data_IF_904056402332
#
_entry.id   IF_904056402332
#
_cell.length_a   1.000
_cell.length_b   1.000
_cell.length_c   1.000
_cell.angle_alpha   90.00
_cell.angle_beta   90.00
_cell.angle_gamma   90.00
#
_symmetry.space_group_name_H-M   'P 1'
#
loop_
_entity.id
_entity.type
_entity.pdbx_description
1 polymer ?
#
# COMPACT_ATOMS: atom_id res chain seq x y z
N UNK A 1 -17.38 13.66 12.81
CA UNK A 1 -18.49 13.38 12.09
C UNK A 1 -18.76 12.38 11.05
N UNK A 2 -17.54 12.54 9.72
CA UNK A 2 -17.48 11.46 9.02
C UNK A 2 -17.17 10.15 9.40
N UNK A 3 -15.94 9.58 9.98
CA UNK A 3 -15.82 8.44 10.66
C UNK A 3 -16.45 7.67 11.62
N UNK A 4 -17.87 8.09 11.76
CA UNK A 4 -19.01 7.44 12.47
C UNK A 4 -19.99 7.24 11.61
N UNK A 5 -19.75 7.73 10.34
CA UNK A 5 -20.84 7.50 9.20
C UNK A 5 -20.09 6.54 8.45
N UNK A 6 -18.58 6.31 7.89
CA UNK A 6 -17.99 5.08 7.35
C UNK A 6 -18.34 4.01 8.65
N UNK A 7 -18.39 4.04 10.01
CA UNK A 7 -18.18 2.82 10.92
C UNK A 7 -19.68 2.48 10.57
N UNK A 8 -20.99 3.20 10.54
CA UNK A 8 -21.97 3.35 10.02
C UNK A 8 -22.45 2.16 9.41
N UNK A 9 -21.74 2.54 8.15
CA UNK A 9 -21.74 1.83 6.75
C UNK A 9 -21.34 0.63 6.44
N UNK A 10 -20.36 0.43 7.53
CA UNK A 10 -19.60 -1.02 7.61
C UNK A 10 -20.52 -1.58 8.37
N UNK A 11 -20.76 -1.33 9.33
CA UNK A 11 -22.25 -2.27 10.61
C UNK A 11 -23.15 -3.11 9.43
N UNK A 12 -23.92 -1.56 9.07
CA UNK A 12 -24.50 -2.09 7.96
C UNK A 12 -24.57 -3.31 7.00
N UNK A 13 -23.44 -2.43 6.55
CA UNK A 13 -22.98 -3.59 5.16
C UNK A 13 -23.23 -4.91 5.80
N UNK A 14 -22.12 -5.53 6.66
CA UNK A 14 -22.10 -6.59 7.90
C UNK A 14 -22.93 -7.54 7.89
N UNK A 15 -24.16 -6.38 8.51
CA UNK A 15 -24.96 -6.64 8.77
C UNK A 15 -26.01 -7.67 7.78
N UNK A 16 -25.93 -7.12 6.35
CA UNK A 16 -26.83 -7.30 5.29
C UNK A 16 -26.14 -8.58 4.81
N UNK A 17 -24.58 -8.90 4.91
CA UNK A 17 -23.83 -9.60 4.26
C UNK A 17 -24.07 -10.69 5.12
N UNK A 18 -24.13 -10.66 6.60
CA UNK A 18 -24.16 -11.80 7.75
C UNK A 18 -24.90 -13.04 7.00
N UNK A 19 -26.25 -13.19 6.33
CA UNK A 19 -26.71 -14.36 5.80
C UNK A 19 -26.24 -15.35 4.90
N UNK A 20 -25.06 -14.43 3.99
CA UNK A 20 -24.24 -14.91 3.06
C UNK A 20 -22.77 -15.54 3.79
N UNK A 21 -22.84 -15.09 4.55
CA UNK A 21 -20.98 -15.24 5.00
C UNK A 21 -20.40 -16.71 4.80
N UNK A 22 -21.12 -17.87 5.05
CA UNK A 22 -20.54 -18.89 4.80
C UNK A 22 -20.35 -19.23 3.20
N UNK A 23 -20.86 -18.82 2.33
CA UNK A 23 -20.98 -18.93 1.02
C UNK A 23 -19.50 -18.24 0.66
N UNK A 24 -19.33 -16.99 1.26
CA UNK A 24 -18.35 -15.94 0.93
C UNK A 24 -16.65 -16.45 1.61
N UNK A 25 -17.00 -17.34 2.42
CA UNK A 25 -16.48 -18.11 3.08
C UNK A 25 -15.40 -18.75 2.33
N UNK A 26 -16.31 -19.80 1.87
CA UNK A 26 -15.56 -20.77 0.79
C UNK A 26 -15.71 -20.21 -0.17
N UNK A 27 -15.59 -19.01 -0.85
CA UNK A 27 -15.47 -18.06 -2.03
C UNK A 27 -13.93 -17.64 -1.71
N UNK A 28 -13.67 -17.19 -0.69
CA UNK A 28 -12.62 -16.61 -0.13
C UNK A 28 -11.48 -18.35 0.15
N UNK A 29 -11.78 -18.95 0.24
CA UNK A 29 -10.75 -20.03 0.39
C UNK A 29 -10.47 -20.36 -0.87
N UNK A 30 -11.26 -20.68 -2.16
CA UNK A 30 -10.75 -21.05 -3.15
C UNK A 30 -10.17 -20.41 -4.03
N UNK A 31 -10.51 -18.91 -3.81
CA UNK A 31 -9.93 -17.95 -4.18
C UNK A 31 -8.40 -17.76 -3.48
N UNK A 32 -8.35 -17.97 -2.71
CA UNK A 32 -6.63 -18.39 -1.57
C UNK A 32 -6.18 -19.13 -2.81
N UNK A 33 -6.61 -20.33 -2.47
CA UNK A 33 -6.30 -21.65 -3.33
C UNK A 33 -5.84 -21.38 -4.28
N UNK A 34 -6.47 -21.16 -5.44
CA UNK A 34 -6.10 -20.16 -7.17
C UNK A 34 -5.02 -19.20 -6.96
N UNK A 35 -4.94 -18.76 -5.98
CA UNK A 35 -3.98 -17.66 -6.31
C UNK A 35 -2.57 -18.62 -6.15
N UNK A 36 -3.01 -19.10 -5.05
CA UNK A 36 -1.40 -19.82 -4.58
C UNK A 36 -0.49 -18.75 -3.75
N UNK A 37 0.77 -19.46 -4.08
CA UNK A 37 1.58 -18.40 -3.06
C UNK A 37 2.86 -17.71 -3.96
N UNK A 38 3.05 -16.65 -4.18
CA UNK A 38 4.29 -16.03 -5.42
C UNK A 38 5.16 -16.06 -3.87
N UNK A 39 6.46 -16.48 -4.37
CA UNK A 39 7.30 -15.83 -3.27
C UNK A 39 7.65 -14.15 -2.89
N UNK A 40 8.60 -14.05 -2.26
CA UNK A 40 9.24 -12.59 -1.54
C UNK A 40 10.24 -12.13 -3.17
N UNK A 41 10.12 -10.94 -3.46
CA UNK A 41 10.95 -10.62 -4.09
C UNK A 41 12.94 -10.10 -3.90
N UNK A 42 13.70 -10.98 -4.42
CA UNK A 42 15.21 -10.45 -3.84
C UNK A 42 15.49 -9.27 -3.52
N UNK A 43 16.66 -8.80 -2.98
CA UNK A 43 17.10 -7.74 -2.91
C UNK A 43 16.87 -7.24 -2.12
N UNK A 44 16.35 -6.80 -1.06
CA UNK A 44 15.29 -5.93 -0.41
C UNK A 44 15.84 -4.49 -0.46
N UNK A 45 17.04 -4.19 -0.85
CA UNK A 45 18.14 -2.75 -0.70
C UNK A 45 19.06 -2.37 -1.94
N UNK A 46 18.88 -1.61 -2.56
CA UNK A 46 19.46 -1.11 -3.19
C UNK A 46 20.20 0.27 -3.31
N UNK A 47 21.05 1.00 -4.47
CA UNK A 47 20.89 2.22 -5.16
C UNK A 47 20.52 2.53 -6.40
N UNK A 48 20.03 4.00 -6.50
CA UNK A 48 19.62 3.68 -7.96
C UNK A 48 19.86 5.53 -7.97
N UNK A 49 20.19 5.51 -9.39
CA UNK A 49 21.28 6.98 -10.18
C UNK A 49 22.05 7.94 -9.47
N UNK A 50 22.50 8.81 -9.64
CA UNK A 50 23.60 9.31 -9.62
C UNK A 50 23.66 10.90 -9.21
N UNK A 51 24.57 11.04 -8.69
CA UNK A 51 24.69 12.47 -7.92
C UNK A 51 26.33 13.47 -7.64
N UNK A 52 25.98 13.94 -7.19
CA UNK A 52 27.41 15.12 -6.47
C UNK A 52 26.66 15.00 -4.68
N UNK A 53 25.67 15.06 -4.31
CA UNK A 53 25.66 15.45 -3.12
C UNK A 53 24.98 14.16 -2.37
N UNK A 54 25.38 13.52 -1.12
CA UNK A 54 24.98 12.08 -0.33
C UNK A 54 23.59 12.38 -1.00
N UNK A 55 23.94 10.34 -0.79
CA UNK A 55 22.29 9.85 -1.60
C UNK A 55 21.24 10.16 -0.43
N UNK A 56 20.18 10.35 -0.86
CA UNK A 56 18.60 10.52 -0.08
C UNK A 56 18.66 9.20 0.18
N UNK A 57 17.82 8.82 1.27
CA UNK A 57 17.37 7.39 1.91
C UNK A 57 15.71 7.25 1.90
N UNK A 58 15.67 6.25 1.25
CA UNK A 58 13.72 5.70 1.25
C UNK A 58 13.89 4.63 1.97
N UNK A 59 12.85 4.55 2.65
CA UNK A 59 12.17 3.48 3.76
C UNK A 59 11.28 2.75 2.65
N UNK A 60 10.82 1.71 2.20
CA UNK A 60 9.26 1.55 1.74
C UNK A 60 8.84 0.44 2.46
N UNK A 61 7.80 0.36 3.39
CA UNK A 61 7.30 -0.79 4.35
C UNK A 61 6.01 -1.10 4.25
N UNK A 62 5.62 -2.27 3.92
CA UNK A 62 4.26 -2.54 4.75
C UNK A 62 4.07 -3.96 3.91
N UNK A 63 3.01 -4.66 3.31
CA UNK A 63 2.42 -5.96 2.56
C UNK A 63 3.21 -6.47 1.38
N UNK A 64 2.12 -7.28 1.01
CA UNK A 64 2.64 -8.21 -0.08
C UNK A 64 3.09 -7.58 -1.33
N UNK A 65 2.67 -6.74 -1.18
CA UNK A 65 3.53 -5.64 -2.34
C UNK A 65 4.34 -4.58 -2.44
N UNK A 66 4.62 -4.69 -1.11
CA UNK A 66 6.06 -4.32 -0.55
C UNK A 66 7.01 -5.32 -1.01
N UNK A 67 6.62 -6.37 -0.39
CA UNK A 67 7.27 -7.40 -0.03
C UNK A 67 7.66 -8.01 -1.42
N UNK A 68 7.38 -7.12 -2.60
CA UNK A 68 7.12 -7.42 -4.12
C UNK A 68 6.78 -8.99 -4.48
N UNK A 69 5.85 -9.17 -4.49
CA UNK A 69 5.38 -10.12 -4.53
C UNK A 69 5.16 -10.07 -6.40
N UNK A 70 5.27 -11.24 -7.01
CA UNK A 70 5.04 -10.84 -8.91
C UNK A 70 6.01 -9.95 -9.38
N UNK A 71 6.94 -9.56 -8.48
CA UNK A 71 8.12 -9.48 -9.21
C UNK A 71 9.54 -10.59 -8.95
N UNK A 72 10.97 -10.23 -9.52
CA UNK A 72 11.81 -11.23 -9.69
C UNK A 72 12.58 -10.35 -8.24
N UNK A 73 12.78 -9.32 -7.94
CA UNK A 73 13.70 -8.56 -7.41
C UNK A 73 12.71 -7.12 -7.20
N UNK A 74 13.20 -6.58 -5.83
CA UNK A 74 13.20 -5.48 -5.68
C UNK A 74 13.00 -4.53 -6.06
N UNK A 75 14.35 -4.11 -7.18
CA UNK A 75 14.59 -3.26 -8.05
C UNK A 75 13.44 -3.25 -8.95
N UNK A 76 12.79 -4.04 -9.11
CA UNK A 76 11.82 -4.30 -10.59
C UNK A 76 10.29 -4.49 -9.53
N UNK A 77 10.38 -4.64 -8.17
CA UNK A 77 8.88 -4.29 -7.05
C UNK A 77 9.00 -2.39 -6.90
N UNK A 78 7.73 -2.19 -5.72
CA UNK A 78 7.42 -1.16 -5.54
C UNK A 78 8.29 -0.42 -5.07
N UNK A 79 8.90 -1.20 -4.46
CA UNK A 79 10.60 -0.47 -3.68
C UNK A 79 11.55 0.67 -4.83
N UNK A 80 12.08 -0.55 -5.26
CA UNK A 80 12.75 -0.01 -6.53
C UNK A 80 12.28 1.05 -7.89
N UNK A 81 11.30 0.58 -7.89
CA UNK A 81 10.39 1.60 -9.07
C UNK A 81 10.21 2.77 -8.75
N UNK A 82 9.68 2.97 -7.26
CA UNK A 82 9.67 4.12 -6.29
C UNK A 82 10.92 5.03 -6.52
N UNK A 83 11.82 4.39 -5.85
CA UNK A 83 13.48 5.08 -5.69
C UNK A 83 13.88 5.77 -7.08
N UNK A 84 13.50 4.65 -8.04
CA UNK A 84 14.00 5.37 -9.78
C UNK A 84 13.41 6.39 -9.77
N UNK A 85 11.87 6.19 -9.61
CA UNK A 85 11.16 7.88 -10.30
C UNK A 85 11.61 9.11 -9.00
N UNK A 86 11.93 8.86 -7.87
CA UNK A 86 12.59 9.60 -6.74
C UNK A 86 13.52 10.35 -7.44
N UNK A 87 14.67 9.09 -7.60
CA UNK A 87 15.85 9.76 -8.09
C UNK A 87 15.95 10.62 -9.38
N UNK A 88 14.96 10.09 -10.16
CA UNK A 88 14.87 11.07 -11.75
C UNK A 88 14.25 12.28 -10.82
N UNK A 89 13.37 12.19 -10.29
CA UNK A 89 12.75 14.24 -9.92
C UNK A 89 13.47 14.71 -8.81
N UNK A 90 14.43 14.39 -7.85
CA UNK A 90 15.58 14.85 -7.16
C UNK A 90 16.90 14.92 -8.04
N UNK A 91 17.20 14.52 -9.21
CA UNK A 91 18.69 14.25 -9.72
C UNK A 91 19.69 13.86 -9.17
N UNK A 92 19.45 13.32 -8.03
CA UNK A 92 20.89 12.71 -7.35
C UNK A 92 20.45 11.28 -6.82
N UNK A 93 21.36 10.20 -6.06
CA UNK A 93 20.62 8.92 -5.58
C UNK A 93 20.12 8.99 -4.80
N UNK A 94 19.81 7.84 -4.79
CA UNK A 94 18.47 7.35 -4.12
C UNK A 94 18.83 5.64 -3.09
N UNK A 95 19.17 5.79 -1.73
CA UNK A 95 19.73 4.83 -1.41
C UNK A 95 18.03 4.30 -0.89
N UNK A 96 17.63 2.76 -0.60
CA UNK A 96 16.60 2.63 -0.83
C UNK A 96 16.41 1.10 -0.19
N UNK A 97 15.37 1.05 1.13
CA UNK A 97 15.32 -0.47 1.95
C UNK A 97 13.86 -0.61 1.81
N UNK A 98 13.97 -2.16 1.45
CA UNK A 98 12.27 -2.54 1.85
C UNK A 98 12.31 -3.45 3.14
N UNK A 99 11.11 -3.74 3.56
CA UNK A 99 10.65 -4.34 4.61
C UNK A 99 9.30 -4.51 4.28
N UNK A 100 8.69 -5.44 3.82
CA UNK A 100 7.93 -5.88 3.29
C UNK A 100 7.20 -7.59 4.19
N UNK A 101 5.91 -7.92 3.91
CA UNK A 101 5.94 -9.43 4.52
C UNK A 101 4.18 -9.32 4.06
N UNK A 102 3.77 -10.34 3.30
CA UNK A 102 2.59 -10.94 2.68
C UNK A 102 1.76 -11.16 4.27
N UNK A 103 0.75 -10.82 3.71
CA UNK A 103 -0.32 -10.88 5.05
C UNK A 103 -0.16 -9.72 6.14
N UNK A 104 0.76 -9.03 6.23
CA UNK A 104 0.43 -8.13 7.05
C UNK A 104 -0.92 -6.73 7.07
N UNK A 105 -0.98 -6.59 8.25
CA UNK A 105 -2.21 -5.03 7.91
C UNK A 105 -1.59 -4.44 8.71
N UNK A 106 -1.87 -3.11 8.69
CA UNK A 106 -1.34 -1.37 9.46
C UNK A 106 -1.09 -1.77 11.07
N UNK A 107 -1.93 -3.11 11.79
CA UNK A 107 -1.47 -2.83 13.03
C UNK A 107 -0.20 -3.78 13.02
N UNK A 108 -0.33 -5.03 12.41
CA UNK A 108 0.81 -6.15 11.93
C UNK A 108 2.27 -5.35 11.40
N UNK A 109 2.06 -4.06 10.99
CA UNK A 109 3.21 -3.23 10.72
C UNK A 109 3.73 -2.97 11.50
N UNK A 110 3.30 -2.01 12.41
CA UNK A 110 3.64 -1.53 13.62
C UNK A 110 4.35 -2.91 14.46
N UNK A 111 3.96 -3.93 14.97
CA UNK A 111 3.76 -5.08 15.61
C UNK A 111 5.21 -5.90 15.08
N UNK A 112 5.40 -6.01 13.89
CA UNK A 112 6.19 -6.84 13.18
C UNK A 112 7.01 -6.46 12.58
N UNK A 113 7.10 -5.17 11.91
CA UNK A 113 7.94 -4.83 10.91
C UNK A 113 8.21 -3.59 11.07
N UNK A 114 8.12 -2.14 11.88
CA UNK A 114 8.81 -1.13 12.28
C UNK A 114 9.89 -1.61 13.27
N UNK A 115 10.07 -2.74 14.12
CA UNK A 115 10.90 -2.95 14.85
C UNK A 115 12.11 -3.18 14.11
N UNK A 116 11.74 -3.49 12.80
CA UNK A 116 13.41 -4.53 11.71
C UNK A 116 13.75 -2.76 10.87
N UNK A 117 13.16 -1.69 11.39
CA UNK A 117 13.79 -0.83 10.70
C UNK A 117 14.68 -0.21 11.00
N UNK A 118 15.95 -0.22 10.35
CA UNK A 118 17.21 0.01 10.96
C UNK A 118 16.79 1.44 11.77
N UNK A 119 17.83 1.65 12.75
CA UNK A 119 18.23 2.37 13.46
C UNK A 119 18.75 3.74 12.58
N UNK A 120 18.41 4.14 12.06
CA UNK A 120 18.95 5.79 10.94
C UNK A 120 17.62 6.34 10.56
N UNK A 121 18.23 7.47 9.96
CA UNK A 121 17.12 8.91 9.47
C UNK A 121 17.18 8.50 7.95
N UNK A 122 15.45 8.61 7.68
CA UNK A 122 14.78 8.24 6.00
C UNK A 122 14.50 9.75 5.68
N UNK A 123 14.37 10.17 4.57
CA UNK A 123 14.52 11.43 3.61
C UNK A 123 12.85 11.10 3.53
N UNK A 124 12.13 10.08 2.99
CA UNK A 124 11.30 9.76 2.45
C UNK A 124 10.54 8.12 2.74
N UNK A 125 9.60 8.16 3.26
CA UNK A 125 9.26 6.61 3.86
C UNK A 125 7.89 6.78 2.81
N UNK A 126 7.88 5.48 2.04
CA UNK A 126 6.69 4.73 1.58
C UNK A 126 5.80 3.44 2.19
N UNK A 127 4.41 3.87 2.55
CA UNK A 127 3.41 3.06 3.38
C UNK A 127 2.88 2.42 1.97
N UNK A 128 2.80 1.09 2.16
CA UNK A 128 2.39 0.09 1.07
C UNK A 128 1.67 -0.95 1.66
N UNK A 129 0.30 -0.43 2.36
CA UNK A 129 -0.47 -0.83 3.20
C UNK A 129 -2.42 -0.57 2.96
N UNK A 130 -2.73 -1.58 3.12
CA UNK A 130 -4.48 -1.63 3.17
C UNK A 130 -4.89 -2.34 2.66
N UNK A 131 -4.52 -3.40 1.79
CA UNK A 131 -4.96 -4.50 0.51
C UNK A 131 -5.63 -5.44 1.61
N UNK A 132 -4.64 -6.23 2.52
CA UNK A 132 -4.47 -7.08 4.22
C UNK A 132 -5.67 -6.44 4.54
N UNK A 133 -5.95 -5.15 5.26
CA UNK A 133 -6.80 -4.73 6.13
C UNK A 133 -8.38 -4.87 5.47
N UNK A 134 -8.36 -4.76 4.11
CA UNK A 134 -9.52 -5.15 3.52
C UNK A 134 -9.97 -6.35 3.81
N UNK A 135 -8.93 -7.15 2.96
CA UNK A 135 -9.28 -8.88 3.11
C UNK A 135 -9.21 -9.21 4.56
N UNK A 136 -8.62 -8.80 5.65
CA UNK A 136 -9.38 -9.16 6.56
C UNK A 136 -10.45 -8.07 7.70
N UNK A 137 -11.10 -7.56 6.85
CA UNK A 137 -12.84 -6.91 7.06
C UNK A 137 -12.11 -5.46 8.45
N UNK A 138 -10.97 -5.08 8.13
CA UNK A 138 -10.56 -4.19 9.26
C UNK A 138 -11.62 -2.99 8.99
N UNK A 139 -12.19 -2.48 9.92
CA UNK A 139 -13.44 -1.84 9.86
C UNK A 139 -12.76 -0.25 10.23
N UNK A 140 -13.21 0.69 9.22
CA UNK A 140 -12.81 1.95 9.53
C UNK A 140 -12.69 2.27 10.69
N UNK A 141 -12.77 2.53 11.77
CA UNK A 141 -12.42 3.21 13.22
C UNK A 141 -11.21 2.60 13.41
N UNK A 142 -10.71 0.86 13.22
CA UNK A 142 -9.20 0.57 13.45
C UNK A 142 -8.41 0.63 12.59
N UNK A 143 -8.70 0.37 11.14
CA UNK A 143 -7.70 1.48 10.08
C UNK A 143 -7.44 2.13 10.31
N UNK A 144 -8.68 3.51 10.27
CA UNK A 144 -7.69 4.65 11.27
C UNK A 144 -6.61 4.91 11.90
N UNK A 145 -7.41 4.21 13.24
CA UNK A 145 -6.52 4.10 14.19
C UNK A 145 -5.16 3.70 14.35
N UNK A 146 -5.21 2.30 13.94
CA UNK A 146 -4.10 2.06 12.72
C UNK A 146 -2.90 2.53 12.02
N UNK A 147 -3.33 3.20 11.31
CA UNK A 147 -2.84 3.84 10.45
C UNK A 147 -2.21 5.57 10.85
N UNK A 148 -2.93 6.26 11.59
CA UNK A 148 -2.87 7.42 12.70
C UNK A 148 -1.34 6.77 13.36
N UNK A 149 -1.80 5.91 14.17
CA UNK A 149 -0.43 5.69 14.74
C UNK A 149 0.96 5.18 14.17
N UNK A 150 1.14 4.34 13.13
CA UNK A 150 1.91 4.20 12.11
C UNK A 150 2.40 5.76 11.62
N UNK A 151 1.49 6.18 11.44
CA UNK A 151 2.54 7.68 10.83
C UNK A 151 2.81 8.49 11.89
N UNK A 152 2.34 8.13 12.93
CA UNK A 152 2.76 8.83 14.45
C UNK A 152 4.29 8.12 14.68
N UNK A 153 4.49 6.77 14.62
CA UNK A 153 5.57 6.35 15.11
C UNK A 153 6.70 6.71 13.98
N UNK A 154 6.21 6.98 12.54
CA UNK A 154 7.23 7.49 11.49
C UNK A 154 7.83 8.54 11.63
N UNK A 155 6.96 9.72 12.18
CA UNK A 155 7.00 11.18 12.68
C UNK A 155 8.08 10.83 13.63
N UNK A 156 8.21 10.40 14.98
CA UNK A 156 8.63 10.58 15.65
C UNK A 156 10.41 9.90 15.96
N UNK A 157 10.35 9.13 15.16
CA UNK A 157 11.64 8.60 14.35
C UNK A 157 12.03 9.37 13.04
N UNK A 158 11.17 9.89 11.93
CA UNK A 158 11.86 10.74 11.04
C UNK A 158 11.07 11.95 10.83
N UNK A 159 11.29 12.74 11.89
CA UNK A 159 10.51 13.96 11.71
C UNK A 159 10.76 14.93 10.54
N UNK A 160 11.60 14.56 9.99
CA UNK A 160 11.64 15.64 8.56
C UNK A 160 10.90 14.87 7.32
N UNK A 161 10.89 13.70 7.60
CA UNK A 161 10.70 12.57 6.15
C UNK A 161 9.40 13.12 5.75
N UNK A 162 9.01 13.45 4.24
CA UNK A 162 7.95 13.50 3.81
C UNK A 162 7.66 11.98 3.65
N UNK A 163 6.31 11.45 4.00
CA UNK A 163 5.11 9.94 4.48
C UNK A 163 4.67 10.51 2.94
N UNK A 164 4.93 8.92 2.18
CA UNK A 164 3.74 8.85 0.76
C UNK A 164 3.04 7.58 1.09
N UNK A 165 1.69 7.53 0.80
CA UNK A 165 0.81 6.36 1.35
C UNK A 165 0.62 5.82 0.05
N UNK A 166 0.60 4.86 -0.39
CA UNK A 166 -0.43 4.13 -1.58
C UNK A 166 -1.32 4.18 -1.47
N UNK A 167 -2.36 3.78 -2.75
CA UNK A 167 -4.02 3.45 -2.79
C UNK A 167 -4.15 2.75 -1.98
N UNK A 168 -5.29 2.45 -1.70
CA UNK A 168 -6.13 1.02 -0.91
C UNK A 168 -6.31 0.63 -2.28
N UNK A 169 -6.40 -1.05 -2.28
CA UNK A 169 -6.44 -1.60 -3.21
C UNK A 169 -7.70 -1.27 -4.70
N UNK A 170 -7.34 -1.85 -5.59
CA UNK A 170 -8.08 -1.67 -6.57
C UNK A 170 -9.10 -2.91 -6.91
N UNK A 171 -10.02 -3.44 -5.79
CA UNK A 171 -10.46 -5.36 -6.09
C UNK A 171 -11.09 -4.82 -7.12
N UNK A 172 -11.47 -4.26 -7.38
CA UNK A 172 -12.84 -4.53 -8.34
C UNK A 172 -12.70 -4.86 -9.69
N UNK A 173 -11.09 -4.12 -9.90
CA UNK A 173 -10.27 -5.02 -11.04
C UNK A 173 -9.58 -6.14 -11.44
N UNK A 174 -9.65 -6.76 -9.95
CA UNK A 174 -8.74 -7.69 -9.58
C UNK A 174 -9.66 -9.04 -10.71
N UNK A 175 -9.21 -10.10 -12.02
CA UNK A 175 -9.46 -10.66 -12.55
C UNK A 175 -9.76 -12.59 -11.65
N UNK A 176 -9.46 -12.58 -10.87
CA UNK A 176 -9.43 -13.35 -10.03
C UNK A 176 -10.88 -14.08 -8.83
N UNK A 177 -11.26 -12.90 -8.52
CA UNK A 177 -12.41 -12.58 -7.48
C UNK A 177 -13.77 -12.79 -7.80
N UNK A 178 -14.48 -13.38 -7.18
CA UNK A 178 -15.29 -13.67 -8.28
C UNK A 178 -16.48 -12.55 -6.81
N UNK A 179 -17.83 -12.60 -8.05
CA UNK A 179 -18.96 -12.04 -7.09
C UNK A 179 -19.52 -12.88 -6.40
N UNK A 180 -20.30 -12.61 -5.07
CA UNK A 180 -20.20 -11.22 -4.33
C UNK A 180 -19.41 -10.50 -3.74
N UNK A 181 -17.94 -11.64 -3.48
CA UNK A 181 -17.19 -11.28 -2.30
C UNK A 181 -16.12 -10.35 -2.59
N UNK A 182 -16.13 -10.13 -4.11
CA UNK A 182 -15.39 -8.89 -4.92
C UNK A 182 -16.07 -7.40 -4.76
N UNK A 183 -17.15 -7.40 -5.12
CA UNK A 183 -18.06 -5.67 -4.87
C UNK A 183 -18.03 -5.90 -3.36
N UNK A 184 -18.50 -6.42 -2.24
CA UNK A 184 -17.87 -6.66 -0.67
C UNK A 184 -17.10 -5.50 -0.56
N UNK A 185 -16.08 -6.45 -0.70
CA UNK A 185 -14.17 -5.67 -0.43
C UNK A 185 -13.96 -4.65 -1.18
N UNK A 186 -14.45 -4.35 -2.29
CA UNK A 186 -14.77 -3.03 -2.98
C UNK A 186 -14.94 -2.43 -2.43
N UNK A 187 -16.02 -2.25 -1.99
CA UNK A 187 -17.18 -1.39 -1.38
C UNK A 187 -16.70 -0.67 -0.02
N UNK A 188 -15.84 -2.15 0.72
CA UNK A 188 -14.49 -1.79 2.20
C UNK A 188 -13.46 -0.80 1.63
N UNK A 189 -12.96 -1.26 0.51
CA UNK A 189 -11.99 -0.38 0.05
C UNK A 189 -12.37 1.02 -0.34
N UNK A 190 -13.26 1.20 -0.88
CA UNK A 190 -13.99 2.58 -0.96
C UNK A 190 -14.02 3.61 -0.04
N UNK A 191 -14.47 2.72 0.75
CA UNK A 191 -14.61 3.11 2.62
C UNK A 191 -13.01 3.77 3.40
N UNK A 192 -12.44 2.85 3.21
CA UNK A 192 -10.56 3.30 3.48
C UNK A 192 -10.49 4.59 2.69
N UNK A 193 -10.11 4.22 1.64
CA UNK A 193 -9.76 5.00 0.84
C UNK A 193 -10.46 6.35 0.94
N UNK A 194 -11.99 6.79 0.92
CA UNK A 194 -12.49 7.88 1.61
C UNK A 194 -11.82 8.53 2.92
N UNK A 195 -11.73 7.63 3.92
CA UNK A 195 -11.45 7.60 5.49
C UNK A 195 -9.98 8.41 5.30
N UNK A 196 -9.17 7.75 4.33
CA UNK A 196 -7.64 7.66 4.40
C UNK A 196 -7.58 9.44 3.78
N UNK A 197 -8.06 9.78 2.74
CA UNK A 197 -7.94 10.90 2.53
C UNK A 197 -8.51 12.46 3.26
N UNK A 198 -9.46 11.64 4.09
CA UNK A 198 -10.22 12.60 5.14
C UNK A 198 -8.60 12.91 6.17
N UNK A 199 -8.60 12.15 7.09
CA UNK A 199 -7.70 12.13 7.94
C UNK A 199 -6.36 12.57 7.60
N UNK A 200 -5.73 12.08 6.72
CA UNK A 200 -4.18 12.78 6.08
C UNK A 200 -4.86 14.08 5.70
N UNK A 201 -5.92 14.90 5.50
CA UNK A 201 -5.92 16.32 4.50
C UNK A 201 -5.72 16.90 5.66
N UNK A 202 -4.60 17.84 5.40
CA UNK A 202 -3.85 18.70 6.09
C UNK A 202 -2.67 18.51 7.05
N UNK A 203 -1.94 17.08 7.14
CA UNK A 203 -1.00 16.77 7.94
C UNK A 203 0.25 17.04 6.85
N UNK A 204 0.79 18.00 7.37
CA UNK A 204 2.02 18.44 6.71
C UNK A 204 3.52 16.90 6.55
N UNK A 205 3.64 17.23 5.14
CA UNK A 205 4.59 16.58 4.50
C UNK A 205 4.10 15.10 4.11
N UNK A 206 2.60 14.89 4.50
CA UNK A 206 1.66 13.56 4.46
C UNK A 206 1.19 13.29 3.29
N UNK A 207 1.45 12.59 2.18
CA UNK A 207 0.94 12.64 1.43
C UNK A 207 0.37 10.72 0.30
N UNK A 208 -1.53 10.73 0.70
CA UNK A 208 -1.91 9.96 0.21
C UNK A 208 -1.93 9.85 -1.46
N UNK A 209 -2.35 8.94 -2.03
CA UNK A 209 -2.41 8.45 -2.99
C UNK A 209 -3.73 7.66 -3.68
N UNK A 210 -4.47 9.04 -3.54
CA UNK A 210 -6.06 8.16 -3.99
C UNK A 210 -6.40 6.96 -5.05
N UNK A 211 -7.29 6.48 -4.75
CA UNK A 211 -7.76 5.37 -5.75
C UNK A 211 -7.72 6.05 -7.49
N UNK A 212 -6.74 6.05 -8.21
CA UNK A 212 -7.08 6.22 -9.22
C UNK A 212 -8.69 5.78 -10.18
N UNK A 213 -8.91 6.51 -11.63
CA UNK A 213 -10.49 6.60 -12.24
C UNK A 213 -9.74 6.05 -13.49
N UNK A 214 -8.69 6.66 -13.73
CA UNK A 214 -8.25 5.88 -15.22
C UNK A 214 -7.04 5.58 -15.13
N UNK A 215 -6.94 3.95 -14.60
CA UNK A 215 -6.61 2.88 -14.84
C UNK A 215 -6.46 1.86 -15.88
N UNK A 216 -4.92 1.33 -17.14
CA UNK A 216 -4.88 -0.12 -17.90
C UNK A 216 -4.39 -0.54 -16.80
N UNK A 217 -4.99 -2.02 -16.88
CA UNK A 217 -4.84 -2.78 -16.43
C UNK A 217 -4.12 -4.18 -17.45
N UNK A 218 -4.15 -4.01 -18.20
CA UNK A 218 -3.23 -4.60 -19.50
C UNK A 218 -2.09 -4.97 -18.92
N UNK A 219 -1.80 -6.38 -18.99
CA UNK A 219 -0.25 -6.74 -17.71
C UNK A 219 0.09 -6.21 -16.61
N UNK A 220 -0.78 -5.60 -15.93
CA UNK A 220 -0.68 -5.14 -14.19
C UNK A 220 -0.59 -6.14 -13.56
N UNK A 221 -1.27 -7.76 -13.77
CA UNK A 221 -1.18 -8.43 -12.67
C UNK A 221 -0.41 -9.93 -13.17
N UNK A 222 0.45 -10.49 -12.10
CA UNK A 222 0.88 -11.49 -11.89
C UNK A 222 -0.09 -12.89 -11.37
N UNK A 223 -0.72 -12.51 -10.27
CA UNK A 223 -1.55 -13.92 -10.45
C UNK A 223 -2.89 -13.43 -9.98
N UNK A 224 -3.54 -11.72 -10.60
CA UNK A 224 -4.76 -11.79 -10.14
C UNK A 224 -5.09 -10.81 -8.93
N UNK A 225 -4.39 -10.44 -8.40
CA UNK A 225 -3.75 -10.22 -6.93
C UNK A 225 -3.02 -9.33 -6.87
N UNK A 226 -1.98 -9.66 -7.07
CA UNK A 226 -0.38 -8.97 -7.04
C UNK A 226 -0.17 -8.46 -8.40
N UNK A 227 0.58 -7.15 -8.53
CA UNK A 227 1.19 -6.56 -9.39
C UNK A 227 2.28 -7.38 -10.44
N UNK A 228 2.27 -7.63 -11.72
CA UNK A 228 3.34 -8.28 -12.38
C UNK A 228 4.58 -7.01 -12.52
N UNK A 229 5.77 -7.25 -12.40
CA UNK A 229 7.14 -6.00 -12.75
C UNK A 229 6.70 -4.74 -14.36
N UNK A 230 5.63 -5.11 -14.85
CA UNK A 230 5.08 -4.30 -15.48
C UNK A 230 4.07 -3.09 -14.27
N UNK A 231 3.15 -3.97 -13.97
CA UNK A 231 2.10 -3.86 -12.50
C UNK A 231 2.96 -2.38 -11.77
N UNK A 232 4.25 -3.09 -11.40
CA UNK A 232 4.61 -2.13 -9.98
C UNK A 232 4.85 -0.82 -10.61
N UNK A 233 6.21 -1.06 -12.09
CA UNK A 233 6.62 0.17 -12.45
C UNK A 233 5.33 1.27 -12.89
N UNK A 234 4.14 0.71 -13.52
CA UNK A 234 2.57 1.94 -13.79
C UNK A 234 2.74 2.15 -12.52
N UNK A 235 2.52 1.44 -11.80
CA UNK A 235 1.89 1.80 -10.19
C UNK A 235 2.82 2.77 -9.70
N UNK A 236 4.28 3.14 -9.49
CA UNK A 236 4.91 3.84 -9.27
C UNK A 236 5.09 5.06 -10.24
N UNK A 237 5.28 5.01 -11.27
CA UNK A 237 5.13 6.40 -11.98
C UNK A 237 3.51 7.27 -11.88
N UNK A 238 2.48 5.89 -11.72
CA UNK A 238 1.27 7.06 -11.72
C UNK A 238 1.28 7.47 -10.39
N UNK A 239 1.74 6.89 -9.13
CA UNK A 239 1.68 7.31 -7.79
C UNK A 239 2.48 8.80 -7.44
N UNK A 240 3.97 8.56 -8.00
CA UNK A 240 4.83 9.13 -8.12
C UNK A 240 4.33 11.18 -9.57
N UNK A 241 3.96 10.70 -10.16
CA UNK A 241 3.28 11.65 -10.70
C UNK A 241 1.92 12.64 -10.24
N UNK A 242 0.98 11.64 -9.29
CA UNK A 242 0.24 12.25 -8.33
C UNK A 242 1.18 12.73 -7.17
N UNK A 243 2.22 12.70 -6.69
CA UNK A 243 2.49 13.22 -5.76
C UNK A 243 3.16 14.74 -5.55
N UNK A 244 3.98 14.62 -7.54
CA UNK A 244 4.21 15.94 -7.96
C UNK A 244 3.40 17.50 -7.60
N UNK A 245 2.17 17.03 -6.93
CA UNK A 245 0.79 18.55 -7.50
C UNK A 245 1.41 18.80 -6.34
N UNK A 246 1.34 17.54 -4.91
CA UNK A 246 1.59 18.33 -3.69
C UNK A 246 3.42 18.10 -2.67
N UNK A 247 3.75 17.54 -3.51
CA UNK A 247 4.94 17.66 -2.80
C UNK A 247 6.21 18.21 -3.86
N UNK A 248 7.15 19.19 -3.21
CA UNK A 248 8.13 19.62 -4.33
C UNK A 248 9.46 18.42 -3.44
N UNK A 249 10.00 17.72 -4.24
CA UNK A 249 11.20 17.23 -4.81
C UNK A 249 12.54 17.95 -4.04
#
# INVERSE_FOLDING_TARGET
MSLNKWQAKFILGGAAVLPIAPFLYIQGRITRWKVGLLPDAADPEGVVGQGEAPPVKLLVIGESTVAGLGARTHELALGGQSAKGVSERINNAVNWTVIGKNGVTARRTIDELWPLVPNEKFDYVLLGIGGNDVMKLSSPKKWRRDMLELIGIVRDTNPDAAIFISNCPMIIHSPILPQPIKGILWNLSKMHNANIIEFTAGMDRVHYYPQPVDVDFEGFWADGIHPSEQGYRDWAAAMLKHFDKHHKW
#
